data_IF_630688604098
#
_entry.id   IF_630688604098
#
_cell.length_a   1.000
_cell.length_b   1.000
_cell.length_c   1.000
_cell.angle_alpha   90.00
_cell.angle_beta   90.00
_cell.angle_gamma   90.00
#
_symmetry.space_group_name_H-M   'P 1'
#
loop_
_entity.id
_entity.type
_entity.pdbx_description
1 polymer ?
#
# COMPACT_ATOMS: atom_id res chain seq x y z
N UNK A 1 26.60 22.48 -36.96
CA UNK A 1 25.97 20.68 -36.97
C UNK A 1 26.04 20.55 -35.60
N UNK A 2 26.77 20.98 -34.73
CA UNK A 2 26.48 20.20 -33.44
C UNK A 2 25.16 21.02 -32.65
N UNK A 3 24.82 22.04 -33.05
CA UNK A 3 23.80 22.72 -32.63
C UNK A 3 22.16 21.73 -33.08
N UNK A 4 22.52 21.18 -34.14
CA UNK A 4 21.21 19.73 -34.79
C UNK A 4 21.17 18.94 -33.89
N UNK A 5 22.69 18.35 -33.85
CA UNK A 5 22.49 16.81 -33.38
C UNK A 5 21.87 17.41 -31.43
N UNK A 6 22.24 18.58 -31.03
CA UNK A 6 21.68 18.65 -29.85
C UNK A 6 20.06 18.65 -29.31
N UNK A 7 19.65 19.32 -30.45
CA UNK A 7 18.32 19.65 -30.54
C UNK A 7 18.01 18.40 -30.58
N UNK A 8 18.30 17.14 -31.70
CA UNK A 8 17.77 16.30 -32.06
C UNK A 8 18.41 15.26 -30.89
N UNK A 9 19.60 15.45 -29.87
CA UNK A 9 19.55 14.99 -28.72
C UNK A 9 18.14 15.09 -27.46
N UNK A 10 17.81 16.37 -27.73
CA UNK A 10 17.05 16.87 -26.58
C UNK A 10 15.49 16.02 -27.00
N UNK A 11 14.99 16.07 -27.92
CA UNK A 11 13.81 15.88 -28.30
C UNK A 11 13.78 13.68 -28.30
N UNK A 12 14.72 13.84 -28.48
CA UNK A 12 14.77 12.14 -28.16
C UNK A 12 15.01 12.09 -26.82
N UNK A 13 15.70 13.10 -25.57
CA UNK A 13 15.45 12.47 -24.78
C UNK A 13 14.03 13.24 -23.82
N UNK A 14 13.51 13.58 -24.49
CA UNK A 14 12.04 14.03 -23.73
C UNK A 14 10.66 13.29 -24.71
N UNK A 15 11.21 12.49 -25.72
CA UNK A 15 10.40 11.37 -26.37
C UNK A 15 10.31 9.95 -25.27
N UNK A 16 11.97 10.00 -24.87
CA UNK A 16 11.92 8.89 -24.04
C UNK A 16 11.22 9.12 -22.74
N UNK A 17 11.45 10.00 -22.11
CA UNK A 17 10.28 10.39 -20.98
C UNK A 17 9.09 10.53 -21.34
N UNK A 18 8.35 10.96 -22.18
CA UNK A 18 7.16 10.44 -22.15
C UNK A 18 6.16 9.01 -22.51
N UNK A 19 7.50 8.65 -22.93
CA UNK A 19 6.98 6.76 -23.33
C UNK A 19 6.91 6.20 -21.83
N UNK A 20 8.75 6.95 -21.33
CA UNK A 20 8.25 6.33 -19.98
C UNK A 20 7.46 6.10 -19.13
N UNK A 21 7.02 7.58 -18.85
CA UNK A 21 5.72 7.92 -17.96
C UNK A 21 4.59 7.20 -18.64
N UNK A 22 4.06 6.90 -19.75
CA UNK A 22 3.33 6.49 -20.27
C UNK A 22 3.45 4.59 -19.99
N UNK A 23 4.62 4.15 -19.60
CA UNK A 23 4.08 3.25 -19.62
C UNK A 23 4.34 2.52 -17.95
N UNK A 24 5.19 3.72 -17.50
CA UNK A 24 4.91 3.58 -15.91
C UNK A 24 3.37 3.35 -15.29
N UNK A 25 2.86 4.47 -15.51
CA UNK A 25 1.33 3.96 -15.49
C UNK A 25 0.51 3.04 -16.14
N UNK A 26 0.74 2.27 -17.03
CA UNK A 26 0.26 1.52 -17.60
C UNK A 26 0.56 -0.01 -16.59
N UNK A 27 1.55 -0.02 -16.61
CA UNK A 27 2.32 -1.28 -16.21
C UNK A 27 2.00 -0.82 -14.27
N UNK A 28 1.79 0.08 -13.77
CA UNK A 28 1.63 0.50 -12.24
C UNK A 28 0.04 0.28 -12.51
N UNK A 29 -0.68 0.67 -12.72
CA UNK A 29 -2.45 0.55 -13.21
C UNK A 29 -2.39 -1.22 -13.23
N UNK A 30 -1.78 -1.78 -13.90
CA UNK A 30 -1.66 -3.00 -14.42
C UNK A 30 -1.90 -3.99 -13.07
N UNK A 31 -0.17 -3.34 -12.50
CA UNK A 31 0.11 -4.51 -11.27
C UNK A 31 -0.55 -4.39 -9.91
N UNK A 32 -1.32 -3.26 -9.93
CA UNK A 32 -1.96 -3.15 -8.76
C UNK A 32 -3.09 -3.42 -8.45
N UNK A 33 -4.01 -3.83 -9.86
CA UNK A 33 -5.29 -3.67 -10.33
C UNK A 33 -5.07 -5.95 -10.47
N UNK A 34 -4.29 -6.18 -11.09
CA UNK A 34 -3.62 -7.35 -11.12
C UNK A 34 -3.29 -8.45 -10.08
N UNK A 35 -2.37 -7.42 -9.12
CA UNK A 35 -2.16 -8.12 -7.57
C UNK A 35 -2.31 -7.55 -6.43
N UNK A 36 -2.35 -6.29 -6.14
CA UNK A 36 -2.57 -5.78 -5.21
C UNK A 36 -4.08 -5.86 -5.14
N UNK A 37 -4.82 -5.35 -5.71
CA UNK A 37 -6.29 -5.51 -5.96
C UNK A 37 -6.67 -6.96 -5.17
N UNK A 38 -6.56 -7.85 -6.40
CA UNK A 38 -7.16 -9.32 -5.59
C UNK A 38 -6.61 -9.76 -4.19
N UNK A 39 -5.09 -9.48 -3.91
CA UNK A 39 -4.67 -10.07 -3.02
C UNK A 39 -5.83 -9.04 -1.65
N UNK A 40 -5.37 -7.63 -1.66
CA UNK A 40 -6.26 -7.09 -0.60
C UNK A 40 -7.57 -7.66 -0.65
N UNK A 41 -9.10 -7.81 -1.73
CA UNK A 41 -9.72 -8.23 -1.71
C UNK A 41 -9.84 -9.59 -0.85
N UNK A 42 -8.95 -10.57 -1.18
CA UNK A 42 -8.67 -12.15 -0.67
C UNK A 42 -8.98 -11.89 0.93
N UNK A 43 -7.58 -11.26 1.22
CA UNK A 43 -7.40 -10.89 2.99
C UNK A 43 -8.99 -10.31 3.53
N UNK A 44 -9.82 -8.99 2.68
CA UNK A 44 -10.85 -8.56 3.43
C UNK A 44 -11.73 -9.48 3.49
N UNK A 45 -11.85 -10.24 2.42
CA UNK A 45 -13.41 -11.20 2.52
C UNK A 45 -13.14 -12.53 3.22
N UNK A 46 -11.83 -13.03 3.16
CA UNK A 46 -11.57 -14.09 3.57
C UNK A 46 -11.16 -14.03 5.30
N UNK A 47 -10.16 -13.12 5.60
CA UNK A 47 -10.26 -12.92 7.04
C UNK A 47 -11.44 -12.64 7.73
N UNK A 48 -11.40 -13.04 9.08
CA UNK A 48 -12.42 -12.16 9.84
C UNK A 48 -11.61 -11.16 10.95
N UNK A 49 -11.25 -10.04 10.50
CA UNK A 49 -10.49 -9.04 10.96
C UNK A 49 -11.00 -8.71 12.25
N UNK A 50 -12.59 -9.08 12.48
CA UNK A 50 -13.14 -8.14 13.41
C UNK A 50 -13.99 -9.27 14.29
N UNK A 51 -13.71 -10.43 14.56
CA UNK A 51 -14.12 -11.50 14.75
C UNK A 51 -15.54 -11.70 14.49
N UNK A 52 -16.30 -11.21 13.72
CA UNK A 52 -17.57 -10.80 13.55
C UNK A 52 -18.09 -12.10 12.63
N UNK A 53 -18.15 -13.38 12.27
CA UNK A 53 -18.15 -14.21 11.78
C UNK A 53 -19.01 -15.24 12.75
N UNK A 54 -18.04 -15.01 13.68
CA UNK A 54 -18.88 -15.60 15.06
C UNK A 54 -19.81 -15.06 15.58
N UNK A 55 -21.27 -15.35 15.51
CA UNK A 55 -22.42 -14.53 15.71
C UNK A 55 -22.51 -15.35 17.56
N UNK A 56 -21.66 -15.67 17.99
CA UNK A 56 -21.94 -16.44 19.43
C UNK A 56 -21.57 -15.18 19.88
N UNK A 57 -21.89 -14.70 21.16
CA UNK A 57 -21.72 -13.83 22.37
C UNK A 57 -20.64 -14.50 22.88
N UNK A 58 -19.56 -14.29 23.19
CA UNK A 58 -18.47 -14.68 23.83
C UNK A 58 -17.95 -13.59 24.78
N UNK A 59 -17.73 -14.10 26.38
CA UNK A 59 -17.12 -12.97 26.60
C UNK A 59 -15.53 -13.27 26.93
N UNK A 60 -14.80 -12.19 25.91
CA UNK A 60 -13.53 -12.31 25.98
C UNK A 60 -12.53 -11.91 27.12
N UNK A 61 -12.05 -12.71 27.86
CA UNK A 61 -11.45 -12.24 29.26
C UNK A 61 -10.20 -11.11 28.91
N UNK A 62 -10.86 -10.21 29.58
CA UNK A 62 -9.80 -9.27 29.75
C UNK A 62 -8.71 -9.62 29.97
N UNK A 63 -7.47 -9.92 29.15
CA UNK A 63 -6.30 -10.12 29.90
C UNK A 63 -4.96 -8.44 30.23
N UNK A 64 -5.86 -8.43 31.60
CA UNK A 64 -5.48 -6.98 32.13
C UNK A 64 -4.53 -7.46 33.08
N UNK A 65 -3.86 -6.54 33.75
CA UNK A 65 -2.30 -6.38 34.31
C UNK A 65 -3.39 -5.19 35.78
N UNK A 66 -3.20 -5.61 36.71
CA UNK A 66 -3.18 -5.03 37.87
C UNK A 66 -2.56 -3.70 37.63
N UNK A 67 -2.87 -2.29 37.15
CA UNK A 67 -1.89 -1.09 37.30
C UNK A 67 -1.59 -0.91 38.21
N UNK A 68 -0.55 -0.51 39.01
CA UNK A 68 -0.21 0.10 40.34
C UNK A 68 -0.10 1.70 39.88
N UNK A 69 0.10 2.44 40.87
CA UNK A 69 0.18 3.95 40.69
C UNK A 69 1.51 4.33 40.11
N UNK A 70 2.64 3.31 40.33
CA UNK A 70 4.06 3.53 40.13
C UNK A 70 4.12 2.90 38.78
N UNK A 71 3.33 1.95 38.08
CA UNK A 71 2.97 1.94 36.49
C UNK A 71 2.65 2.92 35.49
N UNK A 72 1.64 3.42 36.28
CA UNK A 72 1.35 4.83 35.41
C UNK A 72 2.30 6.11 35.15
N UNK A 73 3.18 6.29 35.99
CA UNK A 73 4.56 7.01 35.88
C UNK A 73 5.51 6.52 34.64
N UNK A 74 5.61 5.35 34.42
CA UNK A 74 6.21 4.63 33.00
C UNK A 74 5.40 4.83 31.53
N UNK A 75 4.46 5.32 31.54
CA UNK A 75 3.50 5.12 30.27
C UNK A 75 3.01 6.99 29.71
N UNK A 76 3.93 7.66 30.61
CA UNK A 76 4.17 9.44 29.91
C UNK A 76 5.65 10.01 30.35
#
# INVERSE_FOLDING_TARGET
MKQALSKLWAAWKKFGLFIGDLIARIVLTLFYFTIFLPFGLIITLFSDQLDMKDLTPSWLARKTKDLTLKDARRLW
#
